data_IF_608220192501
#
_entry.id   IF_608220192501
#
_cell.length_a   1.000
_cell.length_b   1.000
_cell.length_c   1.000
_cell.angle_alpha   90.00
_cell.angle_beta   90.00
_cell.angle_gamma   90.00
#
_symmetry.space_group_name_H-M   'P 1'
#
loop_
_entity.id
_entity.type
_entity.pdbx_description
1 polymer ?
#
# COMPACT_ATOMS: atom_id res chain seq x y z
N UNK A 1 -12.05 2.59 2.11
CA UNK A 1 -10.75 3.84 2.52
C UNK A 1 -10.05 4.33 1.71
N UNK A 2 -10.00 5.92 1.95
CA UNK A 2 -9.64 6.89 0.25
C UNK A 2 -8.24 7.24 1.08
N UNK A 3 -7.56 6.94 1.80
CA UNK A 3 -6.09 7.38 2.59
C UNK A 3 -5.25 6.23 1.66
N UNK A 4 -5.15 6.63 0.44
CA UNK A 4 -4.35 7.04 -0.99
C UNK A 4 -3.08 7.31 -0.54
N UNK A 5 -2.25 7.39 0.31
CA UNK A 5 -1.04 8.21 0.75
C UNK A 5 0.08 8.40 -1.12
N UNK A 6 -0.51 7.41 -2.28
CA UNK A 6 0.28 7.56 -3.44
C UNK A 6 -0.66 8.93 -4.52
N UNK A 7 -0.60 10.19 -4.13
CA UNK A 7 -1.18 11.33 -4.96
C UNK A 7 -0.19 11.94 -6.11
N UNK A 8 -0.96 12.27 -7.32
CA UNK A 8 -0.12 13.29 -8.11
C UNK A 8 0.83 14.33 -7.40
N UNK A 9 0.13 14.49 -6.36
CA UNK A 9 0.63 15.93 -5.54
C UNK A 9 1.99 15.35 -4.72
N UNK A 10 1.86 13.78 -4.12
CA UNK A 10 3.04 13.18 -3.80
C UNK A 10 4.30 12.97 -4.54
N UNK A 11 4.08 12.81 -5.54
CA UNK A 11 4.87 12.46 -6.67
C UNK A 11 5.94 13.68 -7.73
N UNK A 12 4.67 14.92 -7.53
CA UNK A 12 5.11 16.07 -8.04
C UNK A 12 6.33 16.28 -6.61
N UNK A 13 5.98 16.52 -5.46
CA UNK A 13 7.13 16.40 -4.68
C UNK A 13 8.05 16.20 -4.52
N UNK A 14 8.33 14.69 -5.29
CA UNK A 14 9.18 13.51 -5.41
C UNK A 14 10.44 14.16 -6.31
N UNK A 15 9.91 15.19 -7.37
CA UNK A 15 10.57 15.58 -8.26
C UNK A 15 10.00 14.78 -9.89
N UNK A 16 8.85 14.11 -9.75
CA UNK A 16 7.53 13.57 -11.27
C UNK A 16 7.91 14.69 -11.78
N UNK A 17 8.08 15.06 -12.73
CA UNK A 17 7.71 16.36 -13.51
C UNK A 17 6.83 15.85 -15.04
N UNK A 18 6.07 14.62 -14.92
CA UNK A 18 5.09 14.33 -16.08
C UNK A 18 4.26 14.86 -15.96
N UNK A 19 3.29 14.75 -17.19
CA UNK A 19 2.12 15.55 -17.31
C UNK A 19 0.88 14.82 -16.50
N UNK A 20 -0.25 15.20 -16.04
CA UNK A 20 -1.01 15.17 -15.28
C UNK A 20 -1.89 13.72 -15.47
N UNK A 21 -2.06 13.48 -16.45
CA UNK A 21 -2.64 12.13 -17.07
C UNK A 21 -1.63 10.65 -16.36
N UNK A 22 -0.28 11.12 -17.18
CA UNK A 22 1.14 10.46 -16.61
C UNK A 22 1.16 9.92 -15.04
N UNK A 23 1.03 11.05 -14.35
CA UNK A 23 0.98 11.27 -12.58
C UNK A 23 0.09 11.02 -12.11
N UNK A 24 -1.61 10.75 -12.78
CA UNK A 24 -2.31 10.33 -12.30
C UNK A 24 -2.41 8.23 -12.63
N UNK A 25 -1.75 8.19 -13.52
CA UNK A 25 -1.51 6.68 -14.18
C UNK A 25 0.03 6.36 -12.97
N UNK A 26 0.70 6.94 -12.88
CA UNK A 26 2.00 6.49 -12.21
C UNK A 26 0.84 6.32 -10.53
N UNK A 27 0.55 7.00 -10.08
CA UNK A 27 -0.29 7.55 -8.60
C UNK A 27 -1.32 5.70 -8.48
N UNK A 28 -1.96 6.09 -9.34
CA UNK A 28 -3.05 5.00 -9.19
C UNK A 28 -2.24 3.47 -9.41
N UNK A 29 -0.82 2.92 -10.15
CA UNK A 29 0.05 1.90 -10.77
C UNK A 29 0.80 2.26 -8.86
N UNK A 30 1.49 2.73 -8.44
CA UNK A 30 1.68 2.98 -7.14
C UNK A 30 1.30 2.42 -5.88
N UNK A 31 -0.40 2.85 -6.16
CA UNK A 31 -0.96 2.34 -5.04
C UNK A 31 -1.10 1.29 -5.09
N UNK A 32 -1.60 0.33 -6.31
CA UNK A 32 -1.73 -1.00 -6.35
C UNK A 32 -0.61 -1.97 -5.84
N UNK A 33 0.91 -1.31 -6.31
CA UNK A 33 1.98 -2.00 -5.75
C UNK A 33 2.19 -1.59 -4.18
N UNK A 34 2.13 -0.79 -3.57
CA UNK A 34 1.74 -0.61 -2.22
C UNK A 34 0.49 -1.50 -1.55
N UNK A 35 -0.77 -1.57 -2.22
CA UNK A 35 -1.70 -2.65 -1.76
C UNK A 35 -1.00 -3.85 -1.93
N UNK A 36 -0.41 -4.76 -2.70
CA UNK A 36 0.53 -5.98 -3.26
C UNK A 36 1.69 -6.28 -2.55
N UNK A 37 2.63 -5.58 -1.69
CA UNK A 37 3.24 -5.33 -0.73
C UNK A 37 3.04 -5.58 0.76
N UNK A 38 1.84 -4.20 1.13
CA UNK A 38 1.48 -4.65 2.34
C UNK A 38 0.71 -5.85 2.17
N UNK A 39 -0.03 -6.20 1.33
CA UNK A 39 -0.77 -7.50 1.40
C UNK A 39 0.44 -8.71 1.82
N UNK A 40 1.51 -8.76 1.17
CA UNK A 40 2.61 -9.79 1.38
C UNK A 40 3.28 -9.68 2.59
N UNK A 41 3.83 -8.14 3.02
CA UNK A 41 4.39 -8.15 4.44
C UNK A 41 3.40 -8.60 5.53
N UNK A 42 2.03 -8.39 5.34
CA UNK A 42 1.27 -9.21 6.09
C UNK A 42 1.13 -10.29 6.33
N UNK A 43 0.73 -11.05 4.67
CA UNK A 43 0.49 -12.63 5.00
C UNK A 43 2.26 -13.60 5.40
N UNK A 44 3.23 -12.54 5.48
CA UNK A 44 4.61 -12.98 6.09
C UNK A 44 4.26 -12.95 7.95
N UNK A 45 3.77 -11.95 8.16
CA UNK A 45 3.66 -11.88 9.57
C UNK A 45 2.12 -12.67 10.11
N UNK A 46 1.52 -12.97 9.82
CA UNK A 46 0.57 -14.17 9.91
C UNK A 46 0.89 -15.06 9.86
N UNK A 47 0.02 -16.37 10.65
CA UNK A 47 0.32 -17.65 10.73
C UNK A 47 -0.76 -18.58 9.76
N UNK A 48 -0.57 -19.60 9.32
CA UNK A 48 -1.47 -20.58 8.47
C UNK A 48 -3.00 -20.18 8.59
N UNK A 49 -3.21 -20.25 9.89
CA UNK A 49 -4.59 -20.20 10.28
C UNK A 49 -5.53 -18.84 10.14
N UNK A 50 -4.20 -18.00 10.48
CA UNK A 50 -4.74 -16.62 10.72
C UNK A 50 -5.07 -15.96 9.06
N UNK A 51 -3.73 -16.61 8.32
CA UNK A 51 -4.12 -16.41 6.68
C UNK A 51 -5.27 -17.15 6.00
N UNK A 52 -5.46 -18.09 5.94
CA UNK A 52 -6.86 -18.46 5.86
C UNK A 52 -7.75 -17.57 6.41
N UNK A 53 -8.31 -17.31 7.72
CA UNK A 53 -9.00 -16.70 8.18
C UNK A 53 -9.35 -14.97 7.39
N UNK A 54 -7.82 -14.74 7.06
CA UNK A 54 -8.21 -13.62 6.26
C UNK A 54 -8.41 -13.59 5.06
N UNK A 55 -8.49 -14.68 4.32
CA UNK A 55 -8.59 -15.18 2.81
C UNK A 55 -10.43 -15.38 2.82
N UNK A 56 -10.94 -15.99 4.00
CA UNK A 56 -12.30 -16.21 4.37
C UNK A 56 -13.28 -14.44 4.36
N UNK A 57 -12.32 -14.12 4.96
CA UNK A 57 -12.75 -12.56 5.65
C UNK A 57 -12.82 -11.25 4.68
N UNK A 58 -11.93 -11.26 3.61
CA UNK A 58 -11.50 -10.68 2.18
C UNK A 58 -13.13 -10.73 1.13
N UNK A 59 -13.50 -11.93 1.15
CA UNK A 59 -14.41 -12.25 0.53
C UNK A 59 -15.46 -12.47 1.08
N UNK A 60 -16.04 -12.24 2.25
CA UNK A 60 -17.34 -11.85 2.62
C UNK A 60 -17.69 -10.60 3.95
N UNK A 61 -16.46 -9.83 3.84
CA UNK A 61 -16.38 -9.18 5.21
C UNK A 61 -16.54 -7.71 3.87
N UNK A 62 -16.83 -6.69 4.87
CA UNK A 62 -16.27 -5.08 3.91
C UNK A 62 -15.24 -4.38 4.73
N UNK A 63 -14.62 -3.85 3.66
CA UNK A 63 -13.08 -3.00 4.11
C UNK A 63 -12.72 -2.78 5.51
N UNK A 64 -14.08 -2.51 6.13
CA UNK A 64 -14.02 -1.96 7.70
C UNK A 64 -13.44 -3.05 8.27
N UNK A 65 -14.45 -4.25 8.56
CA UNK A 65 -14.16 -5.35 9.08
C UNK A 65 -12.76 -5.72 8.66
N UNK A 66 -12.45 -5.93 7.51
CA UNK A 66 -10.91 -6.40 6.93
C UNK A 66 -10.20 -5.80 8.18
N UNK A 67 -10.24 -4.12 7.94
CA UNK A 67 -9.52 -3.69 8.57
C UNK A 67 -9.37 -3.57 10.01
N UNK A 68 -10.38 -3.20 11.06
CA UNK A 68 -10.58 -4.02 12.13
C UNK A 68 -9.72 -5.54 12.51
N UNK A 69 -10.15 -6.39 11.37
CA UNK A 69 -9.51 -7.34 11.96
C UNK A 69 -7.74 -7.95 11.38
N UNK A 70 -7.34 -6.78 10.92
CA UNK A 70 -5.73 -6.49 10.70
C UNK A 70 -4.73 -5.63 11.92
N UNK A 71 -5.83 -5.30 12.33
CA UNK A 71 -5.41 -3.97 13.44
C UNK A 71 -5.38 -5.05 14.81
N UNK A 72 -6.56 -6.01 15.03
CA UNK A 72 -6.25 -7.01 15.76
C UNK A 72 -5.40 -7.82 15.80
N UNK A 73 -4.77 -8.69 14.43
CA UNK A 73 -4.16 -9.98 14.58
C UNK A 73 -2.66 -9.49 14.09
N UNK A 74 -2.51 -8.25 12.96
CA UNK A 74 -0.92 -8.07 12.70
C UNK A 74 -0.61 -6.88 13.02
N UNK A 75 0.53 -7.68 14.53
CA UNK A 75 1.09 -6.37 15.04
C UNK A 75 1.72 -5.45 14.73
N UNK A 76 1.95 -4.11 14.66
CA UNK A 76 2.32 -3.21 14.15
C UNK A 76 1.90 -2.95 12.62
N UNK A 77 0.73 -3.26 12.40
CA UNK A 77 -0.19 -2.97 11.15
C UNK A 77 0.25 -1.50 10.29
N UNK A 78 0.14 -0.65 10.91
CA UNK A 78 0.57 0.95 10.77
C UNK A 78 1.93 0.96 10.86
N UNK A 79 2.36 0.43 11.05
CA UNK A 79 3.77 0.47 11.10
C UNK A 79 4.60 -0.37 9.73
N UNK A 80 3.64 -1.37 9.10
CA UNK A 80 3.87 -1.95 8.41
C UNK A 80 3.30 -1.39 7.27
N UNK A 81 2.38 -0.47 6.72
CA UNK A 81 1.65 0.27 6.01
C UNK A 81 2.73 1.04 5.69
N UNK A 82 3.47 2.23 6.70
CA UNK A 82 4.53 3.30 6.46
C UNK A 82 5.34 3.12 6.05
N UNK A 83 6.07 1.66 6.40
CA UNK A 83 7.78 0.98 6.14
C UNK A 83 7.23 1.20 4.82
N UNK A 84 6.06 0.06 3.84
CA UNK A 84 5.95 0.20 2.59
C UNK A 84 5.60 0.88 2.06
N UNK A 85 5.05 2.58 2.45
CA UNK A 85 4.57 3.53 1.94
C UNK A 85 6.25 4.49 2.02
N UNK A 86 6.80 4.35 3.04
CA UNK A 86 8.45 4.81 2.77
C UNK A 86 9.43 4.61 1.98
N UNK A 87 9.44 3.03 1.77
CA UNK A 87 10.16 2.29 0.45
C UNK A 87 9.49 2.71 -0.92
N UNK A 88 8.73 2.16 -1.21
CA UNK A 88 7.99 2.95 -2.00
C UNK A 88 8.05 4.30 -2.82
N UNK A 89 8.37 5.46 -1.76
CA UNK A 89 7.94 6.51 -2.47
C UNK A 89 9.60 6.63 -2.34
N UNK A 90 10.65 6.13 -1.70
CA UNK A 90 12.36 6.50 -1.92
C UNK A 90 12.64 5.93 -3.63
N UNK A 91 11.77 4.56 -3.40
CA UNK A 91 11.65 3.58 -5.13
C UNK A 91 11.36 4.69 -6.11
N UNK A 92 10.54 5.29 -5.88
CA UNK A 92 9.83 6.38 -6.93
C UNK A 92 10.64 7.62 -7.19
N UNK A 93 11.22 7.84 -5.85
CA UNK A 93 11.87 9.34 -5.71
C UNK A 93 13.25 8.84 -6.63
N UNK A 94 13.86 7.68 -6.72
CA UNK A 94 15.36 7.40 -7.18
C UNK A 94 14.95 6.65 -8.61
N UNK A 95 13.82 6.35 -8.81
CA UNK A 95 13.40 6.38 -10.25
C UNK A 95 13.25 7.23 -11.37
N UNK A 96 12.53 8.37 -10.29
CA UNK A 96 12.43 10.05 -10.55
C UNK A 96 13.14 10.53 -11.33
N UNK A 97 14.86 10.36 -10.68
CA UNK A 97 16.08 11.07 -10.49
C UNK A 97 17.10 10.38 -11.44
N UNK A 98 16.82 9.27 -12.08
CA UNK A 98 17.42 8.51 -13.05
C UNK A 98 16.82 8.25 -14.82
N UNK A 99 16.19 9.67 -14.96
CA UNK A 99 15.27 9.54 -16.16
C UNK A 99 15.44 11.02 -16.21
#
# INVERSE_FOLDING_TARGET
MDDNPLTPEVLESLGVNLDDEAKQLLAQHSYEQLQERIGGAIAELLSEDEAKELADLSQNADDATLQTWLEAHVPDYQAVIQDETTILLAELAKNANNV
#
